data_IF_086278382783
#
_entry.id   IF_086278382783
#
_cell.length_a   1.000
_cell.length_b   1.000
_cell.length_c   1.000
_cell.angle_alpha   90.00
_cell.angle_beta   90.00
_cell.angle_gamma   90.00
#
_symmetry.space_group_name_H-M   'P 1'
#
loop_
_entity.id
_entity.type
_entity.pdbx_description
1 polymer ?
#
# COMPACT_ATOMS: atom_id res chain seq x y z
N UNK A 1 10.65 -19.81 -56.51
CA UNK A 1 10.33 -19.93 -55.06
C UNK A 1 11.53 -19.51 -54.17
N UNK A 2 12.45 -18.56 -54.41
CA UNK A 2 13.01 -17.56 -53.51
C UNK A 2 11.84 -16.06 -53.16
N UNK A 3 11.26 -15.60 -53.90
CA UNK A 3 10.11 -14.69 -53.44
C UNK A 3 8.87 -15.29 -52.10
N UNK A 4 8.48 -16.15 -52.13
CA UNK A 4 7.52 -16.75 -51.48
C UNK A 4 8.57 -16.55 -49.93
N UNK A 5 9.40 -17.17 -50.24
CA UNK A 5 10.21 -17.25 -48.40
C UNK A 5 10.44 -15.96 -48.06
N UNK A 6 10.88 -15.07 -48.63
CA UNK A 6 10.78 -13.28 -48.61
C UNK A 6 9.69 -13.15 -47.50
N UNK A 7 8.32 -13.37 -48.43
CA UNK A 7 7.30 -12.97 -47.51
C UNK A 7 6.77 -13.62 -46.71
N UNK A 8 7.11 -15.06 -46.36
CA UNK A 8 6.85 -15.65 -45.07
C UNK A 8 7.53 -15.16 -43.99
N UNK A 9 9.15 -14.58 -43.92
CA UNK A 9 10.03 -14.26 -43.22
C UNK A 9 9.37 -12.87 -42.47
N UNK A 10 8.70 -11.92 -43.81
CA UNK A 10 8.35 -11.00 -43.63
C UNK A 10 7.20 -10.61 -42.63
N UNK A 11 6.05 -11.57 -43.32
CA UNK A 11 4.81 -11.81 -42.32
C UNK A 11 5.37 -12.17 -40.75
N UNK A 12 5.91 -13.27 -40.79
CA UNK A 12 6.54 -13.81 -39.51
C UNK A 12 7.05 -12.72 -37.99
N UNK A 13 7.80 -11.96 -39.12
CA UNK A 13 8.66 -10.57 -38.26
C UNK A 13 7.67 -9.76 -38.07
N UNK A 14 6.48 -9.39 -38.69
CA UNK A 14 5.62 -8.18 -38.48
C UNK A 14 4.78 -8.89 -37.13
N UNK A 15 4.42 -10.13 -37.43
CA UNK A 15 3.89 -11.23 -36.16
C UNK A 15 4.20 -11.09 -35.02
N UNK A 16 5.57 -10.99 -35.01
CA UNK A 16 6.48 -10.85 -33.39
C UNK A 16 6.93 -9.67 -33.12
N UNK A 17 6.43 -8.46 -34.28
CA UNK A 17 6.47 -7.03 -33.66
C UNK A 17 5.48 -6.20 -33.09
N UNK A 18 4.22 -7.05 -33.80
CA UNK A 18 2.89 -6.89 -33.11
C UNK A 18 2.55 -7.11 -31.87
N UNK A 19 3.34 -8.68 -31.69
CA UNK A 19 2.82 -9.33 -30.36
C UNK A 19 3.65 -8.76 -29.26
N UNK A 20 5.08 -8.18 -29.55
CA UNK A 20 5.88 -7.46 -28.86
C UNK A 20 5.32 -6.08 -28.67
N UNK A 21 4.85 -5.57 -29.27
CA UNK A 21 4.35 -4.07 -29.04
C UNK A 21 2.81 -4.34 -28.79
N UNK A 22 1.98 -5.21 -28.73
CA UNK A 22 1.04 -5.42 -27.57
C UNK A 22 1.29 -5.89 -26.07
N UNK A 23 2.55 -6.37 -25.66
CA UNK A 23 2.91 -6.29 -24.35
C UNK A 23 3.44 -5.46 -23.76
N UNK A 24 3.96 -4.21 -24.38
CA UNK A 24 4.59 -3.12 -24.37
C UNK A 24 3.43 -2.03 -24.11
N UNK A 25 2.43 -1.93 -24.86
CA UNK A 25 1.02 -1.06 -24.81
C UNK A 25 0.06 -1.59 -24.07
N UNK A 26 0.63 -2.21 -22.39
CA UNK A 26 -0.51 -2.07 -21.56
C UNK A 26 0.22 -1.11 -20.50
N UNK A 27 -0.04 -0.13 -20.78
CA UNK A 27 -0.04 0.76 -19.63
C UNK A 27 -0.10 0.34 -17.98
N UNK A 28 0.95 0.44 -17.26
CA UNK A 28 0.28 -0.33 -16.11
C UNK A 28 -0.79 -0.13 -15.69
N UNK A 29 -1.41 -1.44 -15.58
CA UNK A 29 -2.50 -1.42 -15.10
C UNK A 29 -2.56 -0.74 -13.55
N UNK A 30 -3.57 -0.34 -13.09
CA UNK A 30 -3.90 0.17 -11.67
C UNK A 30 -4.58 -1.83 -11.06
N UNK A 31 -3.68 -2.06 -10.57
CA UNK A 31 -3.71 -2.84 -9.68
C UNK A 31 -4.03 -2.40 -7.93
N UNK A 32 -5.33 -3.02 -7.67
CA UNK A 32 -5.52 -2.70 -6.35
C UNK A 32 -5.06 -3.90 -5.47
N UNK A 33 -4.13 -3.08 -4.91
CA UNK A 33 -3.52 -4.43 -3.92
C UNK A 33 -4.49 -4.47 -2.49
N UNK A 34 -4.82 -3.24 -1.66
CA UNK A 34 -5.43 -3.43 -0.77
C UNK A 34 -5.74 -1.92 0.21
N UNK A 35 -7.05 -2.12 0.75
CA UNK A 35 -7.26 -0.84 1.49
C UNK A 35 -7.32 -1.28 3.04
N UNK A 36 -7.44 -0.73 4.26
CA UNK A 36 -7.18 -0.80 5.32
C UNK A 36 -7.89 -0.04 6.09
N UNK A 37 -8.74 -0.02 7.05
CA UNK A 37 -9.56 0.96 7.84
C UNK A 37 -8.50 0.60 9.32
N UNK A 38 -8.56 1.96 10.39
CA UNK A 38 -8.54 1.48 11.52
C UNK A 38 -8.99 3.32 11.71
N UNK A 39 -8.89 3.32 13.33
CA UNK A 39 -9.71 3.89 14.12
C UNK A 39 -10.20 3.49 15.12
N UNK A 40 -10.83 4.45 16.29
CA UNK A 40 -11.50 4.10 17.12
C UNK A 40 -13.12 4.93 16.96
N UNK A 41 -13.81 4.57 18.13
CA UNK A 41 -15.21 5.57 18.09
C UNK A 41 -15.08 6.81 18.10
N UNK A 42 -13.96 7.69 18.53
CA UNK A 42 -13.76 8.76 18.15
C UNK A 42 -13.17 9.36 17.51
N UNK A 43 -12.56 10.76 17.63
CA UNK A 43 -12.02 11.52 16.12
C UNK A 43 -10.60 10.76 16.07
N UNK A 44 -10.10 10.51 15.07
CA UNK A 44 -8.77 9.86 14.50
C UNK A 44 -8.06 10.70 13.04
N UNK A 45 -6.83 11.20 13.16
CA UNK A 45 -6.47 11.95 11.93
C UNK A 45 -4.98 11.60 11.85
N UNK A 46 -5.27 10.72 10.45
CA UNK A 46 -3.91 10.86 10.14
C UNK A 46 -3.53 11.70 9.49
N UNK A 47 -2.07 12.17 9.17
CA UNK A 47 -1.14 13.19 9.03
C UNK A 47 -0.39 13.11 8.07
N UNK A 48 0.78 11.73 8.12
CA UNK A 48 1.63 11.68 7.05
C UNK A 48 1.74 10.12 6.81
N UNK A 49 2.08 9.73 5.46
CA UNK A 49 2.41 8.04 5.13
C UNK A 49 4.31 8.44 4.73
N UNK A 50 4.77 7.41 4.87
CA UNK A 50 6.14 7.13 4.27
C UNK A 50 6.45 5.54 3.92
N UNK A 51 7.32 5.32 3.15
CA UNK A 51 7.57 3.33 2.86
C UNK A 51 9.12 3.47 3.22
N UNK A 52 9.54 2.66 3.90
CA UNK A 52 11.09 2.13 3.27
C UNK A 52 11.80 1.29 2.21
N UNK A 53 12.71 0.98 2.36
CA UNK A 53 13.03 0.06 1.21
C UNK A 53 12.40 -1.22 1.40
N UNK A 54 11.98 -2.06 2.27
CA UNK A 54 11.38 -3.46 1.98
C UNK A 54 9.88 -2.83 1.70
N UNK A 55 9.41 -1.95 1.76
CA UNK A 55 7.88 -1.38 0.92
C UNK A 55 7.10 -1.43 2.79
N UNK A 56 7.52 -1.63 3.82
CA UNK A 56 6.81 -1.33 4.60
C UNK A 56 6.36 -0.14 4.85
N UNK A 57 4.63 0.53 5.28
CA UNK A 57 4.22 1.27 5.47
C UNK A 57 4.45 1.97 6.69
N UNK A 58 4.58 2.97 7.27
CA UNK A 58 4.83 3.82 8.01
C UNK A 58 3.55 5.16 8.27
N UNK A 59 2.15 5.10 8.75
CA UNK A 59 1.78 6.34 9.23
C UNK A 59 1.55 7.19 10.05
N UNK A 60 1.56 7.89 10.40
CA UNK A 60 1.58 8.74 11.53
C UNK A 60 0.49 10.23 11.74
N UNK A 61 0.11 10.19 13.12
CA UNK A 61 -1.34 11.36 13.32
C UNK A 61 -1.58 11.19 14.38
N UNK A 62 -2.48 11.66 15.19
CA UNK A 62 -3.43 11.56 16.44
C UNK A 62 -4.28 11.19 16.47
N UNK A 63 -4.87 10.31 17.61
CA UNK A 63 -5.89 9.75 17.71
C UNK A 63 -6.78 9.98 19.22
N UNK A 64 -7.65 9.57 19.52
CA UNK A 64 -8.56 10.04 20.63
C UNK A 64 -8.86 8.39 21.43
N UNK A 65 -8.99 8.50 22.64
CA UNK A 65 -9.65 7.31 23.01
C UNK A 65 -8.67 5.89 22.91
N UNK A 66 -9.48 4.86 22.81
CA UNK A 66 -8.75 3.52 22.62
C UNK A 66 -8.61 3.71 21.20
N UNK A 67 -8.13 3.15 20.73
CA UNK A 67 -7.86 2.59 18.88
C UNK A 67 -7.46 1.02 19.16
N UNK A 68 -7.55 0.48 18.10
CA UNK A 68 -7.04 -1.03 17.53
C UNK A 68 -6.36 -0.01 16.14
N UNK A 69 -4.82 -0.55 16.06
CA UNK A 69 -3.94 -0.16 15.31
C UNK A 69 -3.51 -1.78 14.57
N UNK A 70 -3.91 -2.86 14.98
CA UNK A 70 -4.48 -4.15 13.60
C UNK A 70 -5.81 -3.49 13.05
N UNK A 71 -5.03 -3.66 11.57
CA UNK A 71 -6.42 -3.72 10.79
C UNK A 71 -6.94 -5.46 9.78
N UNK A 72 -6.29 -6.34 10.74
CA UNK A 72 -6.23 -7.29 10.34
C UNK A 72 -7.13 -7.93 11.40
N UNK A 73 -7.42 -9.52 11.90
CA UNK A 73 -8.15 -9.75 12.77
C UNK A 73 -7.93 -9.91 14.44
N UNK A 74 -6.48 -9.69 14.23
CA UNK A 74 -6.23 -9.01 15.79
C UNK A 74 -6.21 -8.12 16.14
N UNK A 75 -5.93 -7.87 17.68
CA UNK A 75 -6.30 -6.67 18.55
C UNK A 75 -5.33 -5.94 18.82
N UNK A 76 -4.47 -4.83 18.81
CA UNK A 76 -3.44 -4.08 18.82
C UNK A 76 -4.32 -2.87 19.37
N UNK A 77 -4.65 -2.42 20.84
CA UNK A 77 -4.77 -1.38 21.15
C UNK A 77 -4.23 -0.42 21.99
N UNK A 78 -3.91 0.49 21.11
CA UNK A 78 -3.28 1.94 22.01
C UNK A 78 -4.12 2.77 22.76
N UNK A 79 -3.95 3.37 24.08
CA UNK A 79 -4.82 4.19 24.18
C UNK A 79 -4.33 5.69 24.58
N UNK A 80 -4.81 6.64 24.41
CA UNK A 80 -4.60 8.11 24.33
C UNK A 80 -4.50 9.05 25.79
N UNK A 81 -3.73 8.99 26.58
CA UNK A 81 -3.48 9.31 27.71
C UNK A 81 -3.89 11.15 27.76
N UNK A 82 -4.81 11.26 28.07
CA UNK A 82 -5.08 12.78 28.19
C UNK A 82 -6.52 12.95 27.05
N UNK A 83 -6.34 14.15 26.16
CA UNK A 83 -7.17 14.21 25.10
C UNK A 83 -6.89 13.54 23.86
N UNK A 84 -5.53 13.53 23.26
CA UNK A 84 -5.29 12.82 21.92
C UNK A 84 -3.69 12.74 22.63
N UNK A 85 -3.16 11.68 21.45
CA UNK A 85 -2.17 10.90 21.37
C UNK A 85 -1.65 11.37 20.34
N UNK A 86 -0.06 11.37 19.88
CA UNK A 86 0.71 10.90 18.33
C UNK A 86 0.11 9.38 18.41
N UNK A 87 0.30 8.89 17.15
CA UNK A 87 0.65 8.06 17.12
C UNK A 87 1.39 7.39 15.94
N UNK A 88 2.11 6.51 15.84
CA UNK A 88 3.22 6.31 14.74
C UNK A 88 2.87 4.52 14.28
N UNK A 89 2.73 3.97 13.21
CA UNK A 89 2.57 2.77 12.59
C UNK A 89 3.54 2.16 12.03
N UNK A 90 3.18 1.06 11.70
CA UNK A 90 4.15 0.08 10.96
C UNK A 90 3.23 -0.95 10.28
N UNK A 91 3.00 -0.79 9.32
CA UNK A 91 2.72 -2.05 8.25
C UNK A 91 3.27 -2.95 7.37
N UNK A 92 3.50 -4.14 6.67
CA UNK A 92 4.03 -4.59 6.19
C UNK A 92 3.29 -4.12 4.71
N UNK A 93 4.13 -4.74 3.51
CA UNK A 93 3.85 -4.08 2.50
C UNK A 93 2.71 -4.96 1.63
N UNK A 94 2.14 -5.90 2.74
CA UNK A 94 0.48 -6.30 2.11
C UNK A 94 -0.40 -5.72 3.24
N UNK A 95 -0.11 -4.58 3.80
CA UNK A 95 -0.84 -4.11 4.57
C UNK A 95 -1.15 -4.85 6.23
N UNK A 96 -0.21 -5.43 6.31
CA UNK A 96 -0.43 -6.66 7.79
C UNK A 96 0.26 -5.38 8.85
N UNK A 97 -0.38 -5.95 10.27
CA UNK A 97 -0.08 -5.17 11.06
C UNK A 97 1.46 -5.60 11.67
N UNK A 98 2.40 -4.77 12.13
CA UNK A 98 3.74 -4.82 12.44
C UNK A 98 3.83 -4.82 13.91
N UNK A 99 3.92 -3.18 14.04
CA UNK A 99 3.71 -2.65 14.97
C UNK A 99 3.40 -1.30 14.93
N UNK A 100 2.59 -0.73 16.41
CA UNK A 100 2.16 0.92 16.27
C UNK A 100 2.68 1.11 18.01
N UNK A 101 2.80 2.65 17.98
CA UNK A 101 3.01 2.77 18.89
C UNK A 101 2.32 4.27 19.62
N UNK A 102 2.51 5.30 20.59
CA UNK A 102 1.63 6.39 21.04
C UNK A 102 3.01 7.00 21.67
N UNK A 103 2.58 8.49 21.52
CA UNK A 103 3.38 9.15 22.23
C UNK A 103 2.45 10.25 22.82
N UNK A 104 2.33 10.48 23.86
CA UNK A 104 1.75 11.85 24.01
C UNK A 104 2.18 11.85 25.92
N UNK A 105 1.31 12.96 26.70
CA UNK A 105 0.81 12.80 28.44
C UNK A 105 -0.55 13.21 28.86
N UNK A 106 -0.80 12.76 29.77
CA UNK A 106 -1.73 12.88 30.48
C UNK A 106 -1.79 14.11 31.11
N UNK A 107 -3.35 15.09 31.28
CA UNK A 107 -2.88 16.31 31.94
C UNK A 107 -2.21 16.22 33.55
N UNK A 108 -1.34 16.37 33.61
CA UNK A 108 -0.59 17.15 34.80
C UNK A 108 -1.25 18.25 35.97
#
# INVERSE_FOLDING_TARGET
>A
MKGLRKRIIQVILFCFTIGLCNTLLIAQELNFQWAKSMGGSSYDYGKSIALDSDGNVYTTGYFYGTVDFDPGTGIHNLNAMGYSDIFIQKLDREGNFVWAKSMGGGYS
#
